data_IF_668315184404
#
_entry.id   IF_668315184404
#
_cell.length_a   1.000
_cell.length_b   1.000
_cell.length_c   1.000
_cell.angle_alpha   90.00
_cell.angle_beta   90.00
_cell.angle_gamma   90.00
#
_symmetry.space_group_name_H-M   'P 1'
#
loop_
_entity.id
_entity.type
_entity.pdbx_description
1 polymer ?
#
# COMPACT_ATOMS: atom_id res chain seq x y z
N UNK A 1 11.89 27.03 -0.24
CA UNK A 1 10.74 25.71 -0.81
C UNK A 1 10.97 24.90 0.18
N UNK A 2 9.26 24.48 0.57
CA UNK A 2 8.69 23.30 1.36
C UNK A 2 8.43 22.37 0.43
N UNK A 3 9.27 21.00 0.63
CA UNK A 3 8.73 19.80 -0.34
C UNK A 3 7.61 18.93 0.77
N UNK A 4 7.03 18.12 0.13
CA UNK A 4 6.33 17.68 0.69
C UNK A 4 5.04 17.74 1.56
N UNK A 5 5.02 19.17 0.97
CA UNK A 5 4.15 19.84 2.22
C UNK A 5 2.76 19.47 2.89
N UNK A 6 2.26 18.90 1.99
CA UNK A 6 0.99 17.82 2.26
C UNK A 6 0.87 16.89 3.57
N UNK A 7 2.59 16.59 3.77
CA UNK A 7 2.73 15.49 5.00
C UNK A 7 3.11 16.84 6.38
N UNK A 8 3.09 18.06 6.17
CA UNK A 8 3.55 18.95 7.30
C UNK A 8 2.54 18.92 8.39
N UNK A 9 2.96 19.47 9.39
CA UNK A 9 1.93 20.25 10.60
C UNK A 9 1.44 21.65 10.67
N UNK A 10 0.28 21.78 11.41
CA UNK A 10 0.57 23.28 11.85
C UNK A 10 1.20 23.90 12.18
N UNK A 11 2.04 23.44 12.91
CA UNK A 11 3.31 24.27 13.59
C UNK A 11 4.30 24.68 12.64
N UNK A 12 4.73 23.72 11.90
CA UNK A 12 5.54 24.04 10.81
C UNK A 12 5.11 24.92 9.79
N UNK A 13 3.90 25.02 9.56
CA UNK A 13 3.44 25.95 8.99
C UNK A 13 3.07 27.33 9.33
N UNK A 14 2.89 27.83 10.67
CA UNK A 14 2.40 28.95 11.53
C UNK A 14 4.49 29.58 11.68
N UNK A 15 5.15 28.72 11.86
CA UNK A 15 6.47 28.59 11.36
C UNK A 15 6.82 29.47 10.04
N UNK A 16 6.46 28.83 9.16
CA UNK A 16 6.72 29.19 7.30
C UNK A 16 6.43 30.75 7.01
N UNK A 17 4.81 30.91 7.92
CA UNK A 17 4.05 32.18 7.60
C UNK A 17 4.96 33.00 8.25
N UNK A 18 5.58 32.90 9.57
CA UNK A 18 6.50 34.25 9.89
C UNK A 18 7.78 34.49 9.40
N UNK A 19 8.10 33.67 8.42
CA UNK A 19 9.30 34.38 7.84
C UNK A 19 9.38 35.30 6.65
N UNK A 20 10.27 36.13 7.10
CA UNK A 20 10.51 37.32 5.67
C UNK A 20 10.32 36.91 4.89
N UNK A 21 11.05 35.91 4.16
CA UNK A 21 11.19 35.29 2.32
C UNK A 21 10.04 34.90 2.04
N UNK A 22 10.16 34.60 0.75
CA UNK A 22 9.00 34.01 -0.18
C UNK A 22 9.02 32.80 0.37
N UNK A 23 7.70 31.99 0.42
CA UNK A 23 8.02 30.38 0.92
C UNK A 23 6.72 30.01 -0.10
N UNK A 24 7.56 29.21 -0.90
CA UNK A 24 6.56 28.44 -2.01
C UNK A 24 6.80 26.79 -1.57
N UNK A 25 5.65 26.35 -1.43
CA UNK A 25 4.76 25.13 -1.03
C UNK A 25 4.70 24.24 -2.03
N UNK A 26 5.88 23.51 -2.23
CA UNK A 26 5.18 21.83 -3.15
C UNK A 26 5.20 20.65 -2.55
N UNK A 27 4.20 20.08 -3.48
CA UNK A 27 3.41 18.63 -2.86
C UNK A 27 2.60 18.22 -3.67
N UNK A 28 1.42 17.06 -3.32
CA UNK A 28 0.73 16.43 -4.03
C UNK A 28 -0.59 15.97 -3.02
N UNK A 29 -1.50 17.07 -2.82
CA UNK A 29 -2.41 16.82 -1.62
C UNK A 29 -2.90 14.97 -1.62
N UNK A 30 -2.87 14.22 -2.95
CA UNK A 30 -3.39 13.10 -3.04
C UNK A 30 -2.75 12.16 -3.03
N UNK A 31 -1.39 12.69 -2.33
CA UNK A 31 -0.64 11.86 -1.52
C UNK A 31 0.28 11.68 0.00
N UNK A 32 -1.15 12.23 0.44
CA UNK A 32 -0.86 12.35 2.17
C UNK A 32 -1.65 11.72 2.57
N UNK A 33 -0.48 10.38 3.34
CA UNK A 33 -0.97 9.07 3.19
C UNK A 33 -0.60 8.91 5.33
N UNK A 34 0.33 9.58 5.76
CA UNK A 34 0.53 10.10 7.26
C UNK A 34 -0.53 10.85 7.92
N UNK A 35 -2.06 10.93 7.80
CA UNK A 35 -2.64 11.55 8.34
C UNK A 35 -3.10 11.16 9.74
N UNK A 36 -2.71 9.83 10.13
CA UNK A 36 -2.41 9.31 11.68
C UNK A 36 -1.26 10.12 12.86
N UNK A 37 -0.46 10.84 11.87
CA UNK A 37 0.59 11.28 12.47
C UNK A 37 -0.42 13.02 12.93
N UNK A 38 -1.40 13.48 12.81
CA UNK A 38 -2.01 14.77 12.49
C UNK A 38 -1.63 15.43 11.57
N UNK A 39 -0.89 15.35 10.36
CA UNK A 39 -0.86 16.15 9.21
C UNK A 39 -2.20 16.12 8.89
N UNK A 40 -3.24 17.42 8.60
CA UNK A 40 -4.13 18.02 8.24
C UNK A 40 -3.41 18.00 6.49
N UNK A 41 -4.41 17.85 5.76
CA UNK A 41 -4.42 18.27 4.52
C UNK A 41 -4.23 20.07 4.62
N UNK A 42 -2.48 20.20 4.24
CA UNK A 42 -2.45 21.79 4.27
C UNK A 42 -2.52 22.07 3.10
N UNK A 43 -1.97 21.99 1.98
CA UNK A 43 -2.29 22.50 0.24
C UNK A 43 -3.60 22.62 0.41
N UNK A 44 -4.86 22.19 0.60
CA UNK A 44 -6.29 22.29 0.67
C UNK A 44 -6.54 23.62 1.17
N UNK A 45 -6.13 23.92 2.30
CA UNK A 45 -6.58 25.10 2.64
C UNK A 45 -5.63 25.60 3.10
N UNK A 46 -4.61 26.26 2.38
CA UNK A 46 -3.79 27.30 2.11
C UNK A 46 -4.49 28.52 1.07
N UNK A 47 -5.16 29.41 1.26
CA UNK A 47 -5.52 30.54 0.77
C UNK A 47 -4.34 31.44 0.11
N UNK A 48 -3.57 30.63 -1.06
CA UNK A 48 -2.05 30.93 -1.73
C UNK A 48 -2.49 30.48 -3.27
N UNK A 49 -2.17 31.61 -4.06
CA UNK A 49 -2.51 31.10 -5.36
C UNK A 49 -1.25 30.16 -6.31
N UNK A 50 -2.19 28.93 -6.34
CA UNK A 50 -1.75 27.32 -6.78
C UNK A 50 -1.33 27.43 -8.53
N UNK A 51 0.00 26.92 -8.68
CA UNK A 51 0.28 26.55 -9.76
C UNK A 51 0.68 24.86 -10.04
N UNK A 52 -0.07 24.00 -11.06
CA UNK A 52 -0.58 23.17 -11.38
C UNK A 52 0.56 22.26 -12.05
N UNK A 53 1.32 21.46 -11.79
CA UNK A 53 2.08 20.34 -12.40
C UNK A 53 1.66 18.79 -12.96
N UNK A 54 0.96 19.16 -14.06
CA UNK A 54 0.28 18.07 -14.86
C UNK A 54 0.85 16.77 -15.28
N UNK A 55 2.56 17.26 -16.03
CA UNK A 55 3.14 16.42 -16.39
C UNK A 55 3.87 14.99 -15.60
N UNK A 56 3.80 13.99 -15.25
CA UNK A 56 4.65 12.92 -15.02
C UNK A 56 5.86 12.97 -15.71
N UNK A 57 6.59 12.72 -15.21
CA UNK A 57 7.89 12.50 -15.92
C UNK A 57 8.24 10.73 -15.27
N UNK A 58 7.74 10.27 -14.88
CA UNK A 58 7.92 8.93 -14.39
C UNK A 58 7.13 7.74 -15.27
N UNK A 59 6.24 7.73 -15.83
CA UNK A 59 5.67 7.17 -16.71
C UNK A 59 4.56 7.49 -17.97
N UNK A 60 4.23 6.57 -18.45
CA UNK A 60 3.44 6.60 -19.83
C UNK A 60 2.06 7.18 -19.88
N UNK A 61 1.29 7.39 -21.11
CA UNK A 61 -0.22 7.73 -20.67
C UNK A 61 -1.09 6.38 -20.23
N UNK A 62 -0.28 5.27 -20.19
CA UNK A 62 -1.30 3.99 -19.97
C UNK A 62 -1.51 4.18 -18.61
N UNK A 63 -0.76 4.56 -17.60
CA UNK A 63 -0.26 4.59 -15.96
C UNK A 63 -0.63 6.30 -15.58
N UNK A 64 -0.80 7.15 -16.36
CA UNK A 64 -1.57 8.24 -16.10
C UNK A 64 -3.26 8.05 -16.15
N UNK A 65 -3.44 7.33 -17.02
CA UNK A 65 -5.39 6.92 -17.22
C UNK A 65 -5.90 6.29 -16.28
N UNK A 66 -4.85 5.43 -15.49
CA UNK A 66 -5.54 4.76 -14.33
C UNK A 66 -5.35 5.22 -13.10
N UNK A 67 -4.34 6.37 -13.20
CA UNK A 67 -4.02 7.42 -12.24
C UNK A 67 -5.40 8.53 -12.39
N UNK A 68 -5.87 9.07 -13.17
CA UNK A 68 -6.90 9.90 -13.72
C UNK A 68 -8.01 9.39 -13.47
N UNK A 69 -8.46 7.97 -13.77
CA UNK A 69 -9.19 6.88 -12.86
C UNK A 69 -9.72 6.96 -11.99
N UNK A 70 -8.71 7.13 -11.28
CA UNK A 70 -8.67 7.20 -9.47
C UNK A 70 -8.88 8.73 -8.90
N UNK A 71 -8.26 9.45 -9.55
CA UNK A 71 -8.44 11.05 -9.12
C UNK A 71 -9.96 11.53 -9.58
N UNK A 72 -10.24 11.20 -10.81
CA UNK A 72 -11.67 11.57 -11.06
C UNK A 72 -12.65 10.95 -9.93
N UNK A 73 -12.85 9.54 -9.84
CA UNK A 73 -13.89 8.69 -9.57
C UNK A 73 -13.67 8.78 -8.45
N UNK A 74 -12.68 8.80 -7.55
CA UNK A 74 -12.55 8.78 -5.74
C UNK A 74 -12.32 10.60 -5.78
N UNK A 75 -11.76 11.42 -6.33
CA UNK A 75 -11.54 12.17 -5.51
C UNK A 75 -12.49 13.24 -6.00
N UNK A 76 -12.86 13.40 -7.53
CA UNK A 76 -13.86 14.34 -8.13
C UNK A 76 -12.68 15.43 -8.91
N UNK A 77 -11.55 15.06 -8.98
CA UNK A 77 -10.82 15.66 -9.90
C UNK A 77 -10.78 15.77 -11.25
N UNK A 78 -10.21 16.63 -11.88
CA UNK A 78 -10.53 17.27 -13.07
C UNK A 78 -9.65 17.41 -13.92
N UNK A 79 -8.77 17.90 -13.66
CA UNK A 79 -7.29 17.96 -13.76
C UNK A 79 -6.84 17.19 -14.20
N UNK A 80 -6.06 16.68 -15.56
CA UNK A 80 -5.76 15.62 -15.94
C UNK A 80 -3.78 15.53 -15.95
N UNK A 81 -3.56 14.52 -15.16
CA UNK A 81 -2.47 14.46 -15.15
C UNK A 81 -1.93 13.45 -16.54
N UNK A 82 -0.73 13.83 -17.15
CA UNK A 82 -0.44 13.83 -18.46
C UNK A 82 1.08 13.05 -18.16
N UNK A 83 0.87 11.44 -18.57
CA UNK A 83 1.56 10.31 -18.85
C UNK A 83 3.16 11.18 -19.68
N UNK A 84 4.67 11.19 -19.74
CA UNK A 84 5.77 11.07 -20.55
C UNK A 84 5.11 10.99 -21.94
N UNK A 85 5.29 11.68 -23.02
CA UNK A 85 5.32 11.22 -24.41
C UNK A 85 6.35 10.41 -25.09
N UNK A 86 7.26 10.44 -24.62
CA UNK A 86 8.54 9.98 -24.67
C UNK A 86 8.87 8.30 -23.85
N UNK A 87 7.32 7.95 -23.32
CA UNK A 87 7.63 6.63 -22.52
C UNK A 87 6.68 5.90 -22.96
N UNK A 88 6.70 4.64 -23.37
CA UNK A 88 5.29 3.55 -23.75
C UNK A 88 5.24 2.87 -22.02
N UNK A 89 4.48 3.40 -21.25
CA UNK A 89 4.52 2.45 -19.85
C UNK A 89 3.14 1.35 -20.58
N UNK A 90 2.58 0.62 -19.74
CA UNK A 90 1.39 -0.33 -20.01
C UNK A 90 1.13 -0.58 -18.87
N UNK A 91 -0.42 -0.94 -18.93
CA UNK A 91 -1.42 -1.63 -17.64
C UNK A 91 -2.06 -2.97 -18.55
N UNK A 92 -1.67 -3.96 -17.34
CA UNK A 92 -2.07 -5.50 -17.71
C UNK A 92 -2.20 -6.32 -16.30
N UNK A 93 -2.64 -7.36 -16.54
CA UNK A 93 -3.24 -8.45 -15.64
C UNK A 93 -2.26 -9.76 -15.68
N UNK A 94 -2.32 -10.66 -15.03
CA UNK A 94 -1.59 -11.94 -14.85
C UNK A 94 -2.29 -12.51 -13.50
N UNK A 95 -2.43 -13.82 -13.60
CA UNK A 95 -3.11 -15.04 -12.34
C UNK A 95 -1.93 -15.13 -11.58
N UNK A 96 -1.85 -14.29 -10.40
CA UNK A 96 -0.93 -14.42 -9.48
C UNK A 96 -0.88 -15.78 -9.10
N UNK A 97 -1.80 -16.99 -9.04
CA UNK A 97 -1.70 -18.10 -8.35
C UNK A 97 -1.01 -18.92 -9.33
N UNK A 98 -0.62 -18.76 -10.33
CA UNK A 98 0.28 -19.73 -11.13
C UNK A 98 1.54 -19.53 -11.88
N UNK A 99 2.02 -18.35 -11.26
CA UNK A 99 3.35 -17.49 -11.74
C UNK A 99 4.19 -15.99 -11.69
N UNK A 100 5.37 -16.23 -11.74
CA UNK A 100 5.79 -14.36 -11.09
C UNK A 100 6.48 -14.15 -12.51
N UNK A 101 5.90 -13.20 -12.97
CA UNK A 101 7.05 -12.39 -14.31
C UNK A 101 8.36 -12.37 -14.08
N UNK A 102 9.25 -12.72 -14.65
CA UNK A 102 10.55 -12.32 -14.81
C UNK A 102 11.14 -11.00 -14.56
N UNK A 103 10.10 -10.26 -15.09
CA UNK A 103 10.43 -8.81 -15.01
C UNK A 103 9.84 -7.81 -14.12
N UNK A 104 8.88 -8.68 -13.09
CA UNK A 104 8.83 -8.18 -11.92
C UNK A 104 9.32 -7.53 -11.01
N UNK A 105 9.38 -6.39 -10.92
CA UNK A 105 10.66 -5.80 -9.71
C UNK A 105 9.85 -5.54 -8.27
N UNK A 106 8.67 -4.99 -8.10
CA UNK A 106 7.94 -4.98 -6.82
C UNK A 106 6.67 -4.90 -6.76
N UNK A 107 6.36 -5.30 -5.64
CA UNK A 107 5.05 -6.09 -5.34
C UNK A 107 4.53 -4.92 -3.96
N UNK A 108 3.35 -3.97 -4.62
CA UNK A 108 2.88 -3.27 -3.30
C UNK A 108 1.49 -3.60 -2.64
N UNK A 109 1.71 -3.78 -1.34
CA UNK A 109 0.83 -4.24 -0.60
C UNK A 109 0.36 -3.14 0.58
N UNK A 110 -0.91 -3.53 1.02
CA UNK A 110 -2.12 -3.02 1.90
C UNK A 110 -1.20 -3.08 3.55
N UNK A 111 -1.25 -4.24 3.59
CA UNK A 111 -1.06 -4.53 5.11
C UNK A 111 0.29 -5.60 4.98
N UNK A 112 0.98 -5.44 5.87
CA UNK A 112 1.87 -6.08 6.42
C UNK A 112 1.94 -7.63 6.35
N UNK A 113 0.69 -8.24 6.37
CA UNK A 113 0.26 -9.49 6.37
C UNK A 113 0.36 -9.94 5.25
N UNK A 114 0.10 -9.36 4.56
CA UNK A 114 0.29 -9.59 3.10
C UNK A 114 1.10 -9.51 2.10
N UNK A 115 2.08 -8.53 2.64
CA UNK A 115 3.50 -8.69 2.01
C UNK A 115 4.27 -9.72 2.83
N UNK A 116 3.96 -10.31 3.59
CA UNK A 116 4.20 -11.57 3.77
C UNK A 116 3.34 -12.82 3.40
N UNK A 117 2.23 -12.77 3.47
CA UNK A 117 1.66 -13.82 2.15
C UNK A 117 1.90 -13.68 1.03
N UNK A 118 2.54 -12.52 0.22
CA UNK A 118 3.24 -12.50 -1.35
C UNK A 118 4.53 -12.68 -1.35
N UNK A 119 5.11 -12.63 -0.05
CA UNK A 119 6.75 -13.22 0.06
C UNK A 119 6.71 -14.63 0.17
N UNK A 120 5.84 -15.29 0.84
CA UNK A 120 6.38 -17.01 0.71
C UNK A 120 5.43 -17.50 -0.49
N UNK A 121 4.45 -16.78 -1.31
CA UNK A 121 4.11 -17.13 -2.54
C UNK A 121 5.30 -17.28 -3.63
N UNK A 122 5.24 -15.34 -3.39
CA UNK A 122 6.65 -15.75 -4.85
C UNK A 122 7.75 -16.30 -4.16
N UNK A 123 8.74 -15.93 -3.36
CA UNK A 123 9.76 -17.02 -2.63
C UNK A 123 9.17 -18.74 -3.43
N UNK A 124 8.08 -19.37 -3.30
CA UNK A 124 7.88 -20.66 -4.10
C UNK A 124 7.93 -20.28 -5.53
N UNK A 125 7.65 -19.48 -6.48
CA UNK A 125 7.34 -19.25 -7.65
C UNK A 125 9.12 -19.17 -8.36
N UNK A 126 9.78 -18.50 -7.60
CA UNK A 126 10.70 -17.65 -8.07
C UNK A 126 12.20 -18.48 -7.88
N UNK A 127 11.71 -19.74 -6.80
CA UNK A 127 12.67 -20.63 -6.58
C UNK A 127 14.15 -20.21 -6.46
N UNK A 128 14.76 -19.52 -6.16
CA UNK A 128 15.83 -19.05 -5.97
C UNK A 128 16.59 -18.00 -7.37
N UNK A 129 15.63 -18.38 -8.49
CA UNK A 129 16.09 -17.28 -9.99
C UNK A 129 16.32 -15.43 -9.27
N UNK A 130 15.42 -15.39 -8.30
CA UNK A 130 15.44 -13.69 -7.95
C UNK A 130 14.96 -14.01 -6.43
N UNK A 131 16.37 -12.61 -5.71
CA UNK A 131 16.38 -12.22 -4.27
C UNK A 131 14.84 -11.86 -3.86
N UNK A 132 14.31 -12.50 -2.91
CA UNK A 132 13.20 -11.26 -2.76
C UNK A 132 13.83 -10.23 -1.36
N UNK A 133 13.76 -9.03 -1.51
CA UNK A 133 13.44 -8.09 0.01
C UNK A 133 12.14 -7.76 0.20
N UNK A 134 12.02 -8.02 1.82
CA UNK A 134 10.34 -7.17 2.35
C UNK A 134 10.53 -6.09 2.76
N UNK A 135 9.83 -5.04 2.50
CA UNK A 135 10.25 -3.81 3.23
C UNK A 135 8.80 -3.50 3.39
N UNK A 136 8.97 -3.88 5.17
CA UNK A 136 7.83 -4.09 6.00
C UNK A 136 7.76 -3.70 7.46
N UNK A 137 7.13 -3.10 8.45
CA UNK A 137 7.50 -2.97 10.14
C UNK A 137 7.65 -4.12 10.50
N UNK A 138 9.05 -4.74 10.22
CA UNK A 138 9.25 -6.01 10.82
C UNK A 138 9.29 -5.89 12.32
N UNK A 139 9.59 -5.09 13.24
CA UNK A 139 8.88 -5.35 14.56
C UNK A 139 7.31 -5.60 14.95
N UNK A 140 6.90 -5.15 14.38
CA UNK A 140 5.20 -4.95 14.53
C UNK A 140 4.74 -6.58 13.79
N UNK A 141 5.20 -6.78 12.99
CA UNK A 141 4.97 -7.90 12.43
C UNK A 141 5.66 -9.49 13.22
N UNK A 142 6.82 -9.44 14.02
CA UNK A 142 7.74 -10.53 14.66
C UNK A 142 6.44 -10.06 16.18
N UNK A 143 6.26 -9.22 16.37
CA UNK A 143 5.48 -9.17 17.93
C UNK A 143 3.82 -9.88 17.66
N UNK A 144 3.58 -9.91 16.62
CA UNK A 144 2.04 -10.34 16.30
C UNK A 144 2.24 -11.75 15.83
N UNK A 145 3.57 -12.30 14.95
CA UNK A 145 3.78 -13.36 14.79
C UNK A 145 3.90 -14.25 16.33
N UNK A 146 5.21 -13.90 16.85
CA UNK A 146 5.61 -14.39 18.15
C UNK A 146 4.13 -14.77 18.90
N UNK A 147 3.30 -13.39 19.27
CA UNK A 147 1.94 -12.97 19.96
C UNK A 147 1.00 -14.47 20.19
N UNK A 148 0.91 -14.82 18.61
CA UNK A 148 0.32 -16.09 18.10
C UNK A 148 0.68 -17.27 18.28
N UNK A 149 2.22 -17.44 18.56
CA UNK A 149 3.27 -19.09 18.41
C UNK A 149 2.77 -18.99 20.23
N UNK A 150 2.70 -17.68 21.07
CA UNK A 150 2.46 -17.81 22.51
C UNK A 150 1.28 -18.18 23.00
N UNK A 151 0.47 -17.85 22.63
CA UNK A 151 -1.29 -18.03 22.35
C UNK A 151 -1.43 -19.73 22.48
N UNK A 152 -0.54 -20.12 21.20
CA UNK A 152 -0.83 -21.62 20.59
C UNK A 152 -0.12 -22.44 21.98
N UNK A 153 1.03 -22.14 22.86
CA UNK A 153 1.76 -22.72 23.98
C UNK A 153 1.19 -22.35 25.03
N UNK A 154 -0.01 -21.74 25.21
CA UNK A 154 -0.54 -21.31 26.49
C UNK A 154 0.32 -20.21 27.25
N UNK A 155 0.80 -19.30 26.30
CA UNK A 155 1.07 -18.44 27.04
C UNK A 155 0.66 -16.89 27.39
N UNK A 156 0.82 -15.54 27.42
CA UNK A 156 -0.07 -14.74 27.39
C UNK A 156 0.98 -14.18 25.91
N UNK A 157 0.12 -13.56 25.16
CA UNK A 157 0.91 -11.78 24.18
C UNK A 157 1.37 -11.05 24.74
N UNK A 158 2.62 -10.17 24.16
CA UNK A 158 2.82 -9.08 24.97
C UNK A 158 2.70 -7.62 23.88
N UNK A 159 2.45 -8.57 22.62
CA UNK A 159 1.98 -7.48 21.70
C UNK A 159 0.38 -7.10 21.79
N UNK A 160 0.38 -5.59 21.61
CA UNK A 160 -1.02 -4.83 21.87
C UNK A 160 -2.43 -5.44 21.06
N UNK A 161 -2.00 -5.94 20.04
CA UNK A 161 -2.98 -6.50 19.05
C UNK A 161 -3.44 -7.90 19.52
N UNK A 162 -3.04 -8.72 20.81
CA UNK A 162 -3.02 -9.81 20.52
C UNK A 162 -3.55 -9.80 22.48
N UNK A 163 -3.08 -8.71 23.54
CA UNK A 163 -3.43 -9.04 24.50
C UNK A 163 -4.67 -9.00 24.83
N UNK A 164 -5.73 -8.64 24.27
CA UNK A 164 -7.03 -9.13 25.03
C UNK A 164 -7.45 -10.49 24.84
N UNK A 165 -6.63 -11.55 23.73
CA UNK A 165 -6.89 -12.95 23.95
C UNK A 165 -6.33 -13.63 24.78
N UNK A 166 -7.34 -14.18 25.57
CA UNK A 166 -6.60 -15.15 26.76
C UNK A 166 -6.01 -16.39 26.52
N UNK A 167 -6.79 -17.29 24.89
CA UNK A 167 -6.22 -18.45 24.44
C UNK A 167 -6.31 -18.43 22.85
N UNK A 168 -5.60 -19.38 22.60
CA UNK A 168 -5.71 -19.70 20.80
C UNK A 168 -6.94 -19.82 20.52
N UNK A 169 -7.46 -20.46 21.01
CA UNK A 169 -9.02 -20.56 20.58
C UNK A 169 -10.04 -19.30 20.81
N UNK A 170 -9.89 -17.92 21.45
CA UNK A 170 -10.51 -17.10 21.66
C UNK A 170 -9.88 -16.29 20.03
N UNK A 171 -8.89 -16.25 19.75
CA UNK A 171 -8.30 -15.56 18.72
C UNK A 171 -9.09 -15.95 17.52
N UNK A 172 -9.23 -17.73 17.56
CA UNK A 172 -9.18 -17.97 16.33
C UNK A 172 -11.34 -17.47 16.00
N UNK A 173 -11.88 -17.46 17.04
CA UNK A 173 -13.31 -17.72 17.35
C UNK A 173 -13.67 -16.27 16.74
N UNK A 174 -13.03 -15.66 17.49
CA UNK A 174 -12.81 -13.93 17.12
C UNK A 174 -12.81 -14.05 15.18
N UNK A 175 -11.60 -14.04 15.04
CA UNK A 175 -11.45 -14.20 13.63
C UNK A 175 -12.34 -14.80 12.40
N UNK A 176 -13.24 -16.05 13.45
CA UNK A 176 -14.55 -16.48 12.39
C UNK A 176 -15.39 -15.76 12.00
N UNK A 177 -15.69 -14.79 13.30
CA UNK A 177 -16.84 -13.89 13.21
C UNK A 177 -16.67 -12.29 12.70
N UNK A 178 -15.51 -12.11 12.98
CA UNK A 178 -15.36 -10.46 12.05
C UNK A 178 -14.18 -10.87 11.11
N UNK A 179 -13.05 -11.61 10.93
CA UNK A 179 -12.38 -11.74 9.82
C UNK A 179 -12.69 -11.10 8.06
N UNK A 180 -13.81 -11.33 7.95
CA UNK A 180 -14.00 -10.90 6.67
C UNK A 180 -14.78 -9.61 6.60
N UNK A 181 -14.92 -8.42 7.78
CA UNK A 181 -15.83 -7.41 8.15
C UNK A 181 -15.11 -6.54 8.48
N UNK A 182 -14.48 -6.45 9.43
CA UNK A 182 -13.37 -5.31 9.79
C UNK A 182 -11.68 -5.42 9.53
N UNK A 183 -11.22 -4.76 8.30
CA UNK A 183 -9.81 -4.93 8.30
C UNK A 183 -8.84 -5.17 9.27
N UNK A 184 -8.42 -4.76 10.30
CA UNK A 184 -8.25 -5.25 11.25
C UNK A 184 -7.88 -6.47 11.66
N UNK A 185 -9.06 -7.15 11.75
CA UNK A 185 -9.07 -8.35 12.01
C UNK A 185 -8.99 -9.26 10.17
N UNK A 186 -9.08 -8.56 8.99
CA UNK A 186 -8.83 -9.51 8.01
C UNK A 186 -7.15 -9.57 8.00
N UNK A 187 -6.53 -8.45 8.50
CA UNK A 187 -4.91 -8.60 8.54
C UNK A 187 -4.59 -9.51 9.93
N UNK A 188 -5.08 -9.80 10.66
CA UNK A 188 -4.61 -10.72 12.00
C UNK A 188 -5.14 -12.05 11.30
N UNK A 189 -6.13 -12.39 10.27
CA UNK A 189 -6.73 -13.37 10.19
C UNK A 189 -5.51 -14.01 9.23
N UNK A 190 -4.52 -13.43 8.37
CA UNK A 190 -3.76 -13.32 7.32
C UNK A 190 -2.56 -13.95 8.27
N UNK A 191 -1.97 -13.24 9.22
CA UNK A 191 -1.16 -13.40 10.05
C UNK A 191 -1.27 -14.76 10.88
N UNK A 192 -2.63 -15.50 11.43
CA UNK A 192 -2.65 -16.57 11.69
C UNK A 192 -2.83 -18.01 10.55
N UNK A 193 -3.11 -17.35 9.39
CA UNK A 193 -3.47 -18.53 8.29
C UNK A 193 -2.18 -18.74 8.00
N UNK A 194 -0.65 -17.71 8.15
CA UNK A 194 0.73 -17.72 7.54
C UNK A 194 0.79 -18.89 9.00
N UNK A 195 0.82 -18.76 9.95
CA UNK A 195 1.54 -19.61 11.18
C UNK A 195 0.85 -20.81 11.25
N UNK A 196 -0.78 -21.11 10.74
CA UNK A 196 -1.48 -22.27 10.31
C UNK A 196 0.31 -23.11 9.33
N UNK A 197 0.39 -22.22 8.35
CA UNK A 197 0.92 -22.94 7.32
C UNK A 197 2.15 -22.92 7.23
N UNK A 198 2.89 -22.51 8.09
CA UNK A 198 4.45 -22.28 8.11
C UNK A 198 4.85 -22.46 9.58
N UNK A 199 6.07 -23.14 10.15
CA UNK A 199 6.53 -23.21 11.26
C UNK A 199 7.64 -22.09 11.92
N UNK A 200 7.10 -21.81 13.18
CA UNK A 200 8.07 -20.37 13.86
C UNK A 200 9.90 -20.38 13.14
N UNK A 201 10.44 -21.14 12.44
CA UNK A 201 11.51 -20.99 12.08
C UNK A 201 11.32 -20.74 10.41
N UNK A 202 10.74 -20.80 9.61
CA UNK A 202 10.16 -20.05 8.35
C UNK A 202 9.63 -18.87 8.37
N UNK A 203 8.97 -18.35 9.31
CA UNK A 203 8.24 -17.09 9.79
C UNK A 203 9.82 -16.35 10.59
N UNK A 204 10.43 -16.53 10.94
CA UNK A 204 11.73 -16.04 11.67
C UNK A 204 13.11 -15.50 10.29
N UNK A 205 13.17 -16.83 9.56
CA UNK A 205 13.77 -16.22 8.27
C UNK A 205 12.99 -15.27 7.16
N UNK A 206 12.13 -14.99 7.09
CA UNK A 206 10.94 -14.18 6.16
C UNK A 206 11.34 -13.28 7.45
N UNK A 207 11.37 -12.98 8.49
CA UNK A 207 11.61 -11.92 9.68
C UNK A 207 12.77 -10.98 9.24
N UNK A 208 14.01 -12.32 8.78
CA UNK A 208 15.57 -11.79 9.02
C UNK A 208 15.23 -11.11 7.64
N UNK A 209 14.89 -11.43 6.37
CA UNK A 209 14.42 -10.86 4.84
C UNK A 209 14.29 -10.02 4.88
N UNK A 210 12.90 -8.67 6.00
CA UNK A 210 12.61 -7.82 6.54
C UNK A 210 13.81 -6.71 6.55
N UNK A 211 14.71 -7.22 6.97
CA UNK A 211 15.85 -6.20 8.51
C UNK A 211 17.02 -6.58 7.61
N UNK A 212 17.04 -6.80 6.78
CA UNK A 212 18.52 -6.89 6.17
C UNK A 212 18.76 -5.74 5.36
N UNK A 213 19.55 -4.89 5.26
CA UNK A 213 20.10 -3.77 4.76
C UNK A 213 21.12 -4.28 3.85
N UNK A 214 20.81 -4.19 2.47
CA UNK A 214 21.49 -4.75 1.46
C UNK A 214 21.80 -4.14 0.50
N UNK A 215 22.92 -4.27 -0.22
CA UNK A 215 23.63 -3.80 -1.45
C UNK A 215 22.88 -4.73 -2.72
N UNK A 216 21.60 -4.71 -2.65
CA UNK A 216 21.51 -5.80 -3.37
C UNK A 216 21.13 -5.33 -4.60
N UNK A 217 21.63 -6.37 -5.98
CA UNK A 217 21.28 -5.57 -7.48
C UNK A 217 20.12 -5.59 -7.59
N UNK A 218 19.34 -3.98 -8.28
CA UNK A 218 17.92 -3.72 -8.16
C UNK A 218 17.26 -4.25 -9.67
N UNK A 219 18.36 -5.26 -10.11
CA UNK A 219 17.44 -5.77 -11.74
C UNK A 219 17.32 -7.24 -11.09
N UNK A 220 17.97 -7.77 -10.63
CA UNK A 220 18.07 -9.71 -9.66
C UNK A 220 17.18 -9.31 -8.20
N UNK A 221 16.32 -8.42 -8.28
CA UNK A 221 15.59 -8.31 -6.65
C UNK A 221 13.90 -8.07 -6.99
N UNK A 222 13.45 -8.85 -6.04
CA UNK A 222 11.68 -8.59 -6.07
C UNK A 222 11.44 -7.60 -4.85
N UNK A 223 10.91 -6.52 -5.08
CA UNK A 223 10.80 -5.67 -3.48
C UNK A 223 9.87 -6.14 -3.47
N UNK A 224 8.80 -6.31 -2.43
CA UNK A 224 7.82 -6.84 -1.50
C UNK A 224 7.63 -5.61 -0.51
N UNK A 225 6.91 -4.49 -0.53
CA UNK A 225 7.11 -3.23 0.13
C UNK A 225 5.09 -2.94 0.18
N UNK A 226 5.51 -1.71 1.56
CA UNK A 226 4.00 -1.58 1.75
C UNK A 226 3.49 -0.18 1.04
N UNK A 227 2.29 0.33 0.48
CA UNK A 227 1.76 1.47 0.10
C UNK A 227 2.53 2.38 0.85
N UNK A 228 2.69 2.67 1.94
CA UNK A 228 3.35 3.43 3.09
C UNK A 228 4.63 3.64 2.80
N UNK A 229 5.11 2.18 3.11
CA UNK A 229 6.95 2.00 2.87
C UNK A 229 7.68 2.66 1.52
N UNK A 230 6.59 2.68 -0.16
CA UNK A 230 6.67 2.96 -1.21
C UNK A 230 6.42 4.19 -1.41
N UNK A 231 5.92 4.85 -0.29
CA UNK A 231 5.64 6.05 -1.03
C UNK A 231 6.99 7.05 -1.16
N UNK A 232 7.48 7.65 -2.15
CA UNK A 232 8.92 7.79 -2.73
C UNK A 232 9.97 7.25 -3.53
N UNK A 233 9.32 6.36 -3.41
CA UNK A 233 10.32 4.95 -4.18
C UNK A 233 9.52 4.52 -5.56
N UNK A 234 10.21 4.10 -6.79
CA UNK A 234 9.75 3.97 -8.17
C UNK A 234 10.36 2.91 -8.83
N UNK A 235 9.77 1.94 -9.38
CA UNK A 235 10.15 0.54 -9.88
C UNK A 235 9.52 0.20 -11.63
N UNK A 236 10.27 -0.22 -11.99
CA UNK A 236 10.25 -0.32 -13.55
C UNK A 236 8.71 -1.09 -13.80
N UNK A 237 8.90 -2.47 -13.29
CA UNK A 237 7.23 -3.16 -12.99
C UNK A 237 7.04 -3.62 -11.53
N UNK A 238 5.77 -2.72 -11.58
CA UNK A 238 4.92 -3.00 -10.17
C UNK A 238 3.57 -4.03 -10.31
N UNK A 239 3.33 -4.69 -9.41
CA UNK A 239 2.09 -5.32 -9.03
C UNK A 239 1.81 -4.43 -7.78
N UNK A 240 0.30 -4.26 -8.15
CA UNK A 240 -0.70 -3.62 -7.09
C UNK A 240 -1.13 -5.30 -6.44
N UNK A 241 -0.68 -5.67 -5.47
CA UNK A 241 -1.29 -6.43 -4.52
C UNK A 241 -2.89 -6.55 -3.99
N UNK A 242 -3.78 -7.54 -3.45
CA UNK A 242 -4.98 -7.35 -3.11
C UNK A 242 -5.29 -6.94 -1.52
N UNK A 243 -6.22 -7.09 -1.50
CA UNK A 243 -6.15 -6.58 0.23
C UNK A 243 -6.45 -4.84 0.70
N UNK A 244 -6.70 -4.12 -0.26
CA UNK A 244 -7.19 -2.65 -0.23
C UNK A 244 -8.33 -2.89 0.63
N UNK A 245 -8.47 -2.06 0.99
CA UNK A 245 -9.49 -1.86 2.34
C UNK A 245 -11.10 -0.64 1.50
N UNK A 246 -12.20 -1.67 0.72
CA UNK A 246 -12.84 -0.96 0.34
C UNK A 246 -14.61 -1.65 0.19
N UNK A 247 -15.18 -2.03 0.26
CA UNK A 247 -16.61 -2.92 -0.36
C UNK A 247 -17.37 -2.21 -1.67
N UNK A 248 -17.73 -3.06 -2.37
CA UNK A 248 -18.82 -2.88 -3.59
C UNK A 248 -19.80 -3.93 -3.54
N UNK A 249 -20.95 -2.87 -3.19
CA UNK A 249 -22.45 -3.47 -2.68
C UNK A 249 -23.17 -2.72 -3.79
N UNK A 250 -23.86 -3.80 -4.05
CA UNK A 250 -25.32 -3.08 -5.02
C UNK A 250 -24.78 -1.97 -6.15
N UNK A 251 -23.66 -1.87 -6.40
CA UNK A 251 -23.09 -0.66 -7.64
C UNK A 251 -22.39 0.43 -6.53
N UNK A 252 -22.37 0.00 -5.21
CA UNK A 252 -22.00 1.64 -4.41
C UNK A 252 -20.53 0.53 -3.90
N UNK A 253 -20.03 1.76 -4.07
CA UNK A 253 -18.03 1.60 -3.84
C UNK A 253 -18.17 2.63 -1.98
N UNK A 254 -17.74 1.80 -1.34
CA UNK A 254 -17.79 1.93 0.27
C UNK A 254 -16.19 2.32 0.28
N UNK A 255 -15.73 3.60 0.81
CA UNK A 255 -13.99 3.69 0.71
C UNK A 255 -13.59 4.73 1.65
N UNK A 256 -12.50 4.76 2.17
CA UNK A 256 -12.18 5.52 3.29
C UNK A 256 -11.25 6.28 2.18
N UNK A 257 -11.22 8.14 2.49
CA UNK A 257 -10.40 9.05 2.06
C UNK A 257 -8.76 8.23 2.28
N UNK A 258 -8.33 8.14 3.38
CA UNK A 258 -6.99 7.29 3.45
C UNK A 258 -6.75 6.29 2.43
N UNK A 259 -7.66 5.35 2.49
CA UNK A 259 -7.66 4.12 0.97
C UNK A 259 -7.66 4.65 -0.05
N UNK A 260 -8.32 5.57 -0.65
CA UNK A 260 -8.28 6.40 -2.15
C UNK A 260 -6.86 6.92 -2.16
N UNK A 261 -6.23 7.03 -1.29
CA UNK A 261 -4.75 8.03 -1.14
C UNK A 261 -3.56 6.76 -1.20
N UNK A 262 -3.59 6.02 -0.82
CA UNK A 262 -3.02 4.61 -0.70
C UNK A 262 -3.10 3.92 -1.93
N UNK A 263 -4.27 4.00 -2.66
CA UNK A 263 -4.62 3.38 -3.67
C UNK A 263 -3.95 4.25 -5.18
N UNK A 264 -3.92 5.44 -4.99
CA UNK A 264 -3.14 6.94 -6.02
C UNK A 264 -2.05 6.64 -5.72
N UNK A 265 -1.09 6.39 -4.26
CA UNK A 265 0.06 6.44 -4.69
C UNK A 265 0.86 5.43 -5.03
N UNK A 266 0.20 4.11 -5.32
CA UNK A 266 0.14 2.91 -4.90
C UNK A 266 0.59 2.64 -6.58
N UNK A 267 -0.56 3.20 -7.27
CA UNK A 267 -0.64 3.14 -8.71
C UNK A 267 0.60 3.93 -9.66
N UNK A 268 0.79 4.93 -8.95
CA UNK A 268 1.51 5.85 -9.90
C UNK A 268 3.20 5.20 -9.13
N UNK A 269 3.56 4.28 -8.65
CA UNK A 269 4.98 3.64 -8.41
C UNK A 269 5.83 2.98 -9.62
N UNK A 270 4.78 2.54 -10.39
CA UNK A 270 5.21 1.98 -11.85
C UNK A 270 5.76 2.60 -12.47
N UNK A 271 6.71 2.61 -13.34
CA UNK A 271 7.20 2.94 -14.87
C UNK A 271 7.14 2.62 -15.81
N UNK A 272 7.14 1.47 -16.09
CA UNK A 272 7.13 0.93 -17.37
C UNK A 272 5.64 0.41 -17.17
N UNK A 273 5.50 -1.34 -16.80
CA UNK A 273 4.40 -1.96 -16.27
C UNK A 273 3.51 -1.90 -14.89
N UNK A 274 2.30 -1.44 -14.86
CA UNK A 274 1.44 -1.76 -13.85
C UNK A 274 0.57 -2.69 -13.91
N UNK A 275 0.95 -3.67 -13.04
CA UNK A 275 0.11 -5.02 -13.19
C UNK A 275 -1.14 -4.65 -11.85
N UNK A 276 -2.58 -4.96 -12.72
CA UNK A 276 -3.87 -4.31 -11.85
C UNK A 276 -4.36 -5.40 -10.84
N UNK A 277 -3.96 -6.76 -10.92
CA UNK A 277 -4.43 -8.04 -10.80
C UNK A 277 -4.80 -7.81 -9.58
N UNK A 278 -4.42 -6.89 -8.12
CA UNK A 278 -4.96 -7.05 -6.71
C UNK A 278 -6.52 -6.00 -6.71
N UNK A 279 -6.34 -4.88 -7.52
CA UNK A 279 -7.51 -3.81 -7.51
C UNK A 279 -8.36 -4.26 -9.26
N UNK A 280 -8.26 -4.90 -9.58
CA UNK A 280 -9.13 -5.51 -11.10
C UNK A 280 -10.19 -4.94 -10.90
N UNK A 281 -11.41 -5.97 -10.13
CA UNK A 281 -12.76 -5.51 -9.46
C UNK A 281 -12.58 -4.14 -9.28
N UNK A 282 -11.88 -3.11 -8.54
CA UNK A 282 -12.71 -1.69 -8.40
C UNK A 282 -12.04 -1.20 -10.39
N UNK A 283 -11.03 -1.30 -10.91
CA UNK A 283 -11.56 -0.45 -11.94
C UNK A 283 -12.19 -1.21 -12.65
N UNK A 284 -12.67 -2.27 -12.48
CA UNK A 284 -13.86 -2.69 -13.41
C UNK A 284 -15.27 -1.73 -13.03
N UNK A 285 -15.02 -1.82 -11.84
CA UNK A 285 -16.47 -0.93 -11.34
C UNK A 285 -16.24 0.61 -11.09
N UNK A 286 -15.34 0.84 -11.39
CA UNK A 286 -15.30 2.43 -11.50
C UNK A 286 -15.38 2.63 -12.58
N UNK A 287 -15.11 1.86 -13.75
CA UNK A 287 -15.47 1.82 -15.63
C UNK A 287 -16.92 1.86 -15.71
N UNK A 288 -17.67 1.55 -15.07
CA UNK A 288 -19.15 1.18 -15.16
C UNK A 288 -20.13 2.37 -15.19
N UNK A 289 -20.63 2.61 -16.14
CA UNK A 289 -21.67 4.00 -16.32
C UNK A 289 -22.70 4.02 -15.19
N UNK A 290 -22.83 3.58 -14.09
CA UNK A 290 -23.97 3.23 -13.44
C UNK A 290 -23.84 3.19 -11.80
N UNK A 291 -22.64 3.94 -11.73
CA UNK A 291 -21.51 3.61 -10.46
C UNK A 291 -22.04 4.99 -9.22
N UNK A 292 -22.71 4.59 -8.19
CA UNK A 292 -22.48 5.59 -6.81
C UNK A 292 -21.55 5.10 -6.17
N UNK A 293 -20.64 6.57 -5.53
CA UNK A 293 -19.61 6.31 -4.23
C UNK A 293 -20.27 6.91 -3.22
N UNK A 294 -20.20 6.52 -1.48
CA UNK A 294 -20.43 6.63 -0.37
C UNK A 294 -19.04 7.02 0.17
N UNK A 295 -18.88 7.85 1.00
CA UNK A 295 -17.40 8.21 2.12
C UNK A 295 -17.83 7.07 3.11
N UNK A 296 -17.39 6.15 3.65
CA UNK A 296 -17.57 5.04 4.71
C UNK A 296 -17.00 5.94 6.03
#
# INVERSE_FOLDING_TARGET
>A
MVDESQDSDQLILDVLKRQKAKVIFVGDPYQSIYGFRGAKDILQNLDLEALYLEQSFRFGNAVADIANLLLNKLFGETRQLKGLPSKTSKVTTFSTSSYAPSSLNAIICRTNATAFEYFFKFHSYLNGEKKIRLEVDGKRSKDIFSGIFQLRANKRPTCKELQNFSSYQELVDHIQVFGEVEGATTELKTFLDLTNQYSWQVIEWALENSMADDETDPKNTLVISTSHKSKGLEWDNVLIAKGFNYKILDKKLMISADEKRLLYVTVTRAKNILFTDGINDLLEHLNSKNMEISNA
#
